data_IF_693990270410
#
_entry.id   IF_693990270410
#
_cell.length_a   1.000
_cell.length_b   1.000
_cell.length_c   1.000
_cell.angle_alpha   90.00
_cell.angle_beta   90.00
_cell.angle_gamma   90.00
#
_symmetry.space_group_name_H-M   'P 1'
#
loop_
_entity.id
_entity.type
_entity.pdbx_description
1 polymer ?
#
# COMPACT_ATOMS: atom_id res chain seq x y z
N UNK A 1 -31.47 13.04 6.99
CA UNK A 1 -31.95 11.72 6.88
C UNK A 1 -30.52 11.28 5.84
N UNK A 2 -29.95 11.77 4.73
CA UNK A 2 -29.24 11.70 4.11
C UNK A 2 -28.12 11.36 4.72
N UNK A 3 -27.43 11.87 5.61
CA UNK A 3 -26.10 11.54 6.43
C UNK A 3 -26.19 10.08 7.41
N UNK A 4 -27.55 9.71 7.68
CA UNK A 4 -27.94 8.56 8.45
C UNK A 4 -27.32 7.36 7.63
N UNK A 5 -28.00 7.87 6.26
CA UNK A 5 -28.09 6.49 5.38
C UNK A 5 -26.57 6.50 5.02
N UNK A 6 -25.58 7.42 4.67
CA UNK A 6 -24.15 7.64 4.28
C UNK A 6 -23.84 6.74 5.19
N UNK A 7 -24.16 7.21 6.85
CA UNK A 7 -22.97 6.15 7.46
C UNK A 7 -23.72 5.03 7.73
N UNK A 8 -24.46 4.14 7.70
CA UNK A 8 -24.80 3.08 7.19
C UNK A 8 -24.21 2.60 6.02
N UNK A 9 -23.94 2.96 5.04
CA UNK A 9 -23.66 2.48 3.87
C UNK A 9 -21.93 2.14 4.00
N UNK A 10 -21.04 3.45 4.79
CA UNK A 10 -19.96 3.44 5.15
C UNK A 10 -19.98 2.45 6.31
N UNK A 11 -20.34 2.08 7.47
CA UNK A 11 -20.18 1.14 8.21
C UNK A 11 -20.65 -0.25 7.30
N UNK A 12 -21.58 -0.58 6.69
CA UNK A 12 -21.42 -1.90 6.02
C UNK A 12 -19.93 -1.96 5.18
N UNK A 13 -19.92 -1.24 4.39
CA UNK A 13 -18.41 -1.25 3.42
C UNK A 13 -17.22 -1.84 4.15
N UNK A 14 -17.03 -1.37 6.12
CA UNK A 14 -16.03 -1.19 7.09
C UNK A 14 -16.57 -2.28 7.22
N UNK A 15 -17.56 -2.84 8.05
CA UNK A 15 -17.73 -4.45 8.26
C UNK A 15 -17.86 -5.33 7.09
N UNK A 16 -18.18 -5.19 5.57
CA UNK A 16 -17.82 -6.15 4.58
C UNK A 16 -16.29 -6.07 4.36
N UNK A 17 -15.63 -5.17 4.47
CA UNK A 17 -14.35 -5.20 3.94
C UNK A 17 -13.14 -6.19 4.99
N UNK A 18 -13.90 -5.90 6.73
CA UNK A 18 -13.13 -7.08 7.23
C UNK A 18 -13.45 -8.24 7.71
N UNK A 19 -14.91 -8.81 7.45
CA UNK A 19 -15.20 -10.08 6.92
C UNK A 19 -14.51 -10.57 5.70
N UNK A 20 -14.20 -9.76 4.79
CA UNK A 20 -13.43 -10.18 3.07
C UNK A 20 -12.12 -10.44 3.88
N UNK A 21 -11.59 -9.65 4.48
CA UNK A 21 -9.81 -9.32 4.73
C UNK A 21 -9.82 -10.95 5.85
N UNK A 22 -10.47 -10.96 6.52
CA UNK A 22 -10.06 -12.54 7.79
C UNK A 22 -10.83 -13.65 7.07
N UNK A 23 -12.02 -13.80 5.90
CA UNK A 23 -11.79 -14.95 5.59
C UNK A 23 -10.90 -15.04 3.63
N UNK A 24 -10.32 -14.19 3.41
CA UNK A 24 -9.09 -14.30 2.76
C UNK A 24 -7.75 -14.49 3.41
N UNK A 25 -7.63 -14.25 4.55
CA UNK A 25 -6.59 -14.02 5.58
C UNK A 25 -6.54 -15.76 6.03
N UNK A 26 -7.70 -16.38 6.72
CA UNK A 26 -7.96 -17.88 6.83
C UNK A 26 -7.50 -18.65 5.41
N UNK A 27 -7.97 -18.20 4.33
CA UNK A 27 -7.66 -19.31 3.10
C UNK A 27 -6.46 -19.16 2.59
N UNK A 28 -5.44 -17.60 2.79
CA UNK A 28 -4.38 -17.78 2.58
C UNK A 28 -3.67 -18.14 3.36
N UNK A 29 -3.92 -18.09 4.81
CA UNK A 29 -2.86 -19.12 5.88
C UNK A 29 -3.18 -20.60 5.28
N UNK A 30 -3.91 -21.12 5.10
CA UNK A 30 -4.08 -22.49 4.74
C UNK A 30 -3.26 -22.74 3.11
N UNK A 31 -3.30 -22.04 2.22
CA UNK A 31 -3.06 -22.28 1.04
C UNK A 31 -1.10 -22.18 0.97
N UNK A 32 -0.82 -21.23 1.90
CA UNK A 32 0.47 -20.22 2.20
C UNK A 32 2.28 -21.31 1.81
N UNK A 33 1.91 -23.06 3.10
CA UNK A 33 2.54 -23.66 2.64
C UNK A 33 2.84 -24.09 1.75
N UNK A 34 2.06 -24.80 0.72
CA UNK A 34 2.00 -25.28 -0.63
C UNK A 34 2.25 -24.78 -1.72
N UNK A 35 2.28 -23.23 -1.92
CA UNK A 35 2.73 -22.29 -2.70
C UNK A 35 4.16 -21.72 -2.36
N UNK A 36 4.52 -22.03 -1.23
CA UNK A 36 5.80 -21.95 -0.98
C UNK A 36 6.02 -20.28 -0.26
N UNK A 37 5.06 -19.66 0.45
CA UNK A 37 4.84 -18.21 0.53
C UNK A 37 4.89 -18.42 2.33
N UNK A 38 6.30 -19.03 3.01
CA UNK A 38 6.24 -18.98 4.12
C UNK A 38 7.86 -18.14 4.56
N UNK A 39 7.96 -17.66 5.21
CA UNK A 39 9.02 -17.05 6.06
C UNK A 39 9.61 -18.34 7.55
N UNK A 40 10.61 -18.68 7.10
CA UNK A 40 11.36 -19.96 7.69
C UNK A 40 12.82 -19.49 8.76
N UNK A 41 12.26 -19.86 10.08
CA UNK A 41 13.22 -19.11 11.01
C UNK A 41 14.43 -19.82 10.19
N UNK A 42 15.63 -18.48 11.13
CA UNK A 42 16.82 -19.07 11.00
C UNK A 42 17.01 -18.67 9.51
N UNK A 43 16.52 -18.33 8.77
CA UNK A 43 16.77 -17.65 6.83
C UNK A 43 17.52 -16.71 6.83
N UNK A 44 17.37 -15.74 7.87
CA UNK A 44 18.23 -14.64 7.88
C UNK A 44 18.53 -14.36 9.64
N UNK A 45 19.73 -13.66 9.90
CA UNK A 45 20.20 -13.21 11.16
C UNK A 45 18.86 -12.73 12.12
N UNK A 46 18.13 -11.86 11.74
CA UNK A 46 17.12 -11.29 12.20
C UNK A 46 16.24 -11.89 12.58
N UNK A 47 16.11 -13.16 11.89
CA UNK A 47 14.38 -13.56 11.97
C UNK A 47 14.47 -14.56 13.44
N UNK A 48 13.94 -14.16 14.44
CA UNK A 48 13.61 -14.85 16.20
C UNK A 48 12.64 -16.01 16.31
N UNK A 49 11.90 -15.80 15.66
CA UNK A 49 10.73 -16.57 15.31
C UNK A 49 11.14 -18.02 15.50
N UNK A 50 10.58 -18.75 16.10
CA UNK A 50 10.39 -20.04 16.40
C UNK A 50 9.87 -21.21 15.54
N UNK A 51 8.75 -21.18 14.63
CA UNK A 51 7.86 -21.72 13.75
C UNK A 51 7.81 -20.97 12.70
N UNK A 52 7.57 -21.43 11.68
CA UNK A 52 7.22 -20.88 9.93
C UNK A 52 6.32 -20.17 10.21
N UNK A 53 6.43 -18.70 9.58
CA UNK A 53 5.16 -17.71 9.54
C UNK A 53 4.58 -17.49 8.02
N UNK A 54 3.20 -17.77 7.67
CA UNK A 54 2.74 -17.28 6.05
C UNK A 54 3.17 -15.96 6.27
N UNK A 55 3.71 -16.05 4.79
CA UNK A 55 4.08 -14.51 4.43
C UNK A 55 2.53 -13.93 3.51
N UNK A 56 1.49 -13.90 3.97
CA UNK A 56 -0.08 -13.78 3.30
C UNK A 56 -0.22 -12.34 3.54
N UNK A 57 0.00 -11.68 4.55
CA UNK A 57 -0.69 -10.43 4.83
C UNK A 57 -0.66 -9.67 3.03
N UNK A 58 0.33 -9.03 2.70
CA UNK A 58 0.66 -8.52 1.19
C UNK A 58 -0.96 -8.99 0.12
N UNK A 59 -1.05 -10.67 0.13
CA UNK A 59 -1.75 -11.16 -0.82
C UNK A 59 -2.84 -10.66 -0.31
N UNK A 60 -3.68 -11.01 0.74
CA UNK A 60 -4.64 -10.63 1.66
C UNK A 60 -5.29 -9.09 1.21
N UNK A 61 -4.61 -8.00 1.60
CA UNK A 61 -4.66 -6.82 1.59
C UNK A 61 -5.05 -6.53 -0.01
N UNK A 62 -3.94 -6.91 -1.05
CA UNK A 62 -4.03 -6.65 -2.48
C UNK A 62 -5.93 -7.16 -3.12
N UNK A 63 -6.10 -8.42 -2.50
CA UNK A 63 -6.89 -9.04 -3.07
C UNK A 63 -8.25 -8.29 -2.74
N UNK A 64 -8.27 -8.18 -0.99
CA UNK A 64 -9.20 -7.28 -0.43
C UNK A 64 -9.38 -6.36 -1.00
N UNK A 65 -8.56 -5.17 -1.57
CA UNK A 65 -8.50 -3.97 -2.12
C UNK A 65 -9.29 -3.99 -3.86
N UNK A 66 -8.87 -5.36 -4.34
CA UNK A 66 -9.30 -5.13 -5.28
C UNK A 66 -10.65 -5.78 -5.54
N UNK A 67 -11.08 -6.41 -4.30
CA UNK A 67 -12.61 -6.97 -4.52
C UNK A 67 -13.60 -5.90 -4.12
N UNK A 68 -13.25 -4.96 -3.14
CA UNK A 68 -13.96 -3.29 -2.75
C UNK A 68 -13.57 -2.28 -3.74
N UNK A 69 -12.93 -2.47 -4.42
CA UNK A 69 -12.52 -1.68 -5.52
C UNK A 69 -13.84 -2.00 -6.86
N UNK A 70 -14.07 -3.08 -7.16
CA UNK A 70 -14.98 -3.78 -7.79
C UNK A 70 -16.78 -3.46 -7.17
N UNK A 71 -16.88 -3.85 -5.87
CA UNK A 71 -17.94 -3.85 -5.58
C UNK A 71 -18.22 -2.45 -5.50
N UNK A 72 -17.65 -1.80 -4.96
CA UNK A 72 -17.81 -0.17 -4.37
C UNK A 72 -18.14 0.64 -5.90
N UNK A 73 -17.62 0.05 -7.00
CA UNK A 73 -17.44 0.91 -8.69
C UNK A 73 -16.42 2.12 -8.01
N UNK A 74 -15.49 2.23 -6.88
CA UNK A 74 -14.60 3.56 -7.45
C UNK A 74 -13.68 3.61 -7.98
N UNK A 75 -13.00 2.36 -8.58
CA UNK A 75 -12.21 2.48 -9.93
C UNK A 75 -12.80 3.44 -11.35
N UNK A 76 -14.06 4.10 -10.97
CA UNK A 76 -14.92 5.13 -12.13
C UNK A 76 -14.18 6.56 -11.87
N UNK A 77 -13.29 6.79 -10.30
CA UNK A 77 -13.11 7.80 -10.11
C UNK A 77 -11.46 7.72 -10.48
N UNK A 78 -10.84 8.97 -11.33
CA UNK A 78 -9.92 8.35 -12.12
C UNK A 78 -8.25 8.13 -11.21
N UNK A 79 -8.70 9.25 -10.26
CA UNK A 79 -7.54 9.21 -9.26
C UNK A 79 -7.20 8.36 -8.24
N UNK A 80 -8.68 7.23 -7.93
CA UNK A 80 -8.53 6.41 -7.01
C UNK A 80 -7.93 5.09 -7.80
N UNK A 81 -8.43 4.90 -9.16
CA UNK A 81 -7.69 4.10 -10.52
C UNK A 81 -6.32 4.75 -10.24
N UNK A 82 -6.10 5.70 -10.73
CA UNK A 82 -4.39 5.74 -10.77
C UNK A 82 -3.74 5.27 -9.45
N UNK A 83 -4.22 5.63 -8.05
CA UNK A 83 -3.57 5.59 -6.79
C UNK A 83 -3.40 3.90 -6.95
N UNK A 84 -4.52 3.15 -6.94
CA UNK A 84 -4.61 1.48 -7.46
C UNK A 84 -3.10 1.27 -8.31
N UNK A 85 -3.57 1.43 -9.77
CA UNK A 85 -3.06 0.76 -10.52
C UNK A 85 -1.34 1.23 -10.23
N UNK A 86 -0.81 2.45 -9.63
CA UNK A 86 0.46 2.73 -8.58
C UNK A 86 0.98 1.92 -7.89
N UNK A 87 0.11 1.90 -6.67
CA UNK A 87 0.20 0.93 -5.48
C UNK A 87 -0.10 -1.26 -5.77
N UNK A 88 -0.67 -0.92 -6.69
CA UNK A 88 -0.44 -2.59 -7.82
C UNK A 88 1.20 -3.13 -7.71
N UNK A 89 1.43 -2.07 -8.85
CA UNK A 89 3.11 -2.20 -8.90
C UNK A 89 4.10 -2.17 -7.79
N UNK A 90 3.70 -1.32 -6.94
CA UNK A 90 4.54 -1.91 -5.66
C UNK A 90 4.73 -2.64 -4.86
N UNK A 91 3.05 -3.15 -4.50
CA UNK A 91 2.44 -4.46 -4.12
C UNK A 91 3.03 -5.64 -4.36
N UNK A 92 3.08 -5.46 -5.76
CA UNK A 92 3.92 -6.81 -7.01
C UNK A 92 5.14 -6.89 -6.55
N UNK A 93 6.09 -5.96 -6.61
CA UNK A 93 7.22 -6.10 -5.86
C UNK A 93 7.66 -6.44 -5.27
N UNK A 94 6.30 -5.89 -3.76
CA UNK A 94 6.52 -6.45 -2.26
C UNK A 94 6.32 -8.28 -2.84
N UNK A 95 5.13 -8.79 -3.26
CA UNK A 95 4.80 -9.92 -2.92
C UNK A 95 5.81 -11.06 -3.86
N UNK A 96 6.99 -10.39 -4.92
CA UNK A 96 8.11 -10.81 -5.27
C UNK A 96 8.63 -10.83 -4.53
N UNK A 97 9.58 -10.37 -3.73
CA UNK A 97 10.04 -10.18 -2.97
C UNK A 97 10.20 -11.35 -1.57
N UNK A 98 8.89 -11.61 -1.29
CA UNK A 98 8.29 -12.62 -0.34
C UNK A 98 8.25 -13.83 -0.62
N UNK A 99 8.40 -13.91 -2.49
CA UNK A 99 9.19 -15.23 -2.78
C UNK A 99 10.61 -15.03 -3.48
N UNK A 100 11.05 -14.18 -3.59
CA UNK A 100 12.26 -14.31 -4.57
C UNK A 100 13.62 -14.00 -3.44
N UNK A 101 13.16 -13.02 -2.16
CA UNK A 101 14.26 -12.33 -1.89
C UNK A 101 14.62 -11.07 -2.62
N UNK A 102 14.42 -10.39 -3.14
CA UNK A 102 14.64 -9.32 -3.44
C UNK A 102 15.92 -8.58 -2.89
N UNK A 103 17.16 -8.03 -3.78
CA UNK A 103 17.73 -7.32 -3.15
C UNK A 103 17.22 -6.01 -3.14
N UNK A 104 17.82 -5.08 -2.15
CA UNK A 104 17.17 -3.56 -1.54
C UNK A 104 16.96 -2.66 -2.94
N UNK A 105 18.04 -2.49 -3.78
CA UNK A 105 18.18 -1.92 -5.34
C UNK A 105 16.80 -2.55 -5.91
N UNK A 106 16.30 -3.77 -6.00
CA UNK A 106 14.71 -3.93 -6.56
C UNK A 106 13.93 -3.70 -6.31
N UNK A 107 14.37 -3.98 -5.10
CA UNK A 107 12.97 -3.12 -4.17
C UNK A 107 12.26 -1.74 -4.58
N UNK A 108 13.40 -0.85 -4.58
CA UNK A 108 13.53 0.28 -4.34
C UNK A 108 13.17 0.77 -6.15
N UNK A 109 13.98 -0.28 -6.82
CA UNK A 109 13.35 0.09 -8.41
C UNK A 109 11.62 -0.73 -8.41
N UNK A 110 10.94 -0.85 -7.93
CA UNK A 110 10.00 -1.11 -7.73
C UNK A 110 9.24 0.04 -6.72
N UNK A 111 9.25 0.53 -6.38
CA UNK A 111 8.94 1.65 -5.26
C UNK A 111 8.99 2.74 -6.01
N UNK A 112 10.17 2.64 -7.46
CA UNK A 112 10.43 4.28 -7.77
C UNK A 112 9.45 3.86 -9.23
N UNK A 113 9.14 2.91 -9.74
CA UNK A 113 8.49 2.78 -11.03
C UNK A 113 7.04 3.12 -10.63
N UNK A 114 6.31 2.51 -9.24
CA UNK A 114 5.01 2.58 -8.88
C UNK A 114 4.70 4.29 -8.69
N UNK A 115 5.68 4.90 -7.66
CA UNK A 115 5.68 6.50 -8.19
C UNK A 115 5.35 6.74 -9.48
N UNK A 116 6.59 6.68 -10.37
CA UNK A 116 6.55 7.49 -11.57
C UNK A 116 5.11 6.88 -12.45
N UNK A 117 4.71 6.04 -11.99
CA UNK A 117 3.32 6.08 -12.70
C UNK A 117 2.26 6.70 -12.27
N UNK A 118 2.03 6.68 -10.94
CA UNK A 118 1.81 7.95 -10.41
C UNK A 118 1.25 9.21 -10.40
N UNK A 119 2.81 9.47 -10.80
CA UNK A 119 2.70 11.09 -11.43
C UNK A 119 2.47 11.09 -12.48
N UNK A 120 3.15 10.39 -13.42
CA UNK A 120 2.39 10.41 -15.12
C UNK A 120 0.85 10.08 -14.88
N UNK A 121 0.17 9.62 -14.32
CA UNK A 121 -1.08 9.79 -14.16
C UNK A 121 -1.71 10.85 -13.56
N UNK A 122 -0.92 11.80 -13.26
CA UNK A 122 -1.40 12.82 -12.87
C UNK A 122 -1.56 13.20 -11.39
N UNK A 123 -1.66 12.42 -10.63
CA UNK A 123 -1.97 12.17 -8.94
C UNK A 123 -0.48 13.01 -8.00
N UNK A 124 -0.78 13.86 -8.11
CA UNK A 124 0.17 14.37 -7.24
C UNK A 124 -0.27 15.56 -6.24
N UNK A 125 0.90 15.43 -5.31
CA UNK A 125 0.38 16.80 -3.88
C UNK A 125 0.94 17.75 -4.14
N UNK A 126 -0.06 19.07 -4.22
CA UNK A 126 -0.61 19.96 -4.42
C UNK A 126 -0.04 20.91 -3.32
N UNK A 127 1.08 20.67 -2.99
CA UNK A 127 1.80 21.23 -1.65
C UNK A 127 1.68 22.81 -1.93
N UNK A 128 2.53 23.22 -3.12
CA UNK A 128 3.46 24.25 -3.16
C UNK A 128 1.98 25.40 -4.32
N UNK A 129 0.94 24.50 -4.47
CA UNK A 129 0.05 25.77 -5.16
C UNK A 129 -1.67 26.07 -4.05
N UNK A 130 -1.34 25.35 -3.04
CA UNK A 130 -2.33 25.57 -2.14
C UNK A 130 -2.01 26.58 -1.48
N UNK A 131 -3.13 27.62 -1.27
CA UNK A 131 -3.30 28.81 -0.79
C UNK A 131 -2.88 29.24 0.23
N UNK A 132 -3.28 27.55 1.20
CA UNK A 132 -3.10 28.01 2.41
C UNK A 132 -1.64 27.71 3.25
N UNK A 133 -0.56 27.38 1.87
CA UNK A 133 0.74 27.12 2.65
C UNK A 133 1.32 28.94 2.24
N UNK A 134 2.36 28.71 3.74
CA UNK A 134 2.81 29.93 3.63
C UNK A 134 4.02 30.58 2.92
N UNK A 135 4.81 29.59 2.01
CA UNK A 135 5.26 30.37 1.08
C UNK A 135 4.66 29.97 -0.54
N UNK A 136 4.40 31.12 -1.10
CA UNK A 136 3.52 31.19 -2.47
C UNK A 136 4.61 31.01 -3.07
N UNK A 137 4.77 29.70 -4.34
CA UNK A 137 5.80 29.36 -4.87
C UNK A 137 4.98 29.99 -6.39
N UNK A 138 5.49 30.92 -7.61
CA UNK A 138 5.00 30.86 -8.58
C UNK A 138 5.10 29.51 -9.89
N UNK A 139 4.67 29.49 -10.91
CA UNK A 139 4.58 28.78 -12.22
C UNK A 139 6.00 28.64 -12.49
N UNK A 140 6.51 27.99 -13.14
CA UNK A 140 6.64 26.54 -13.10
C UNK A 140 7.36 26.02 -12.43
N UNK A 141 7.78 26.92 -11.24
CA UNK A 141 8.27 26.46 -10.27
C UNK A 141 7.58 25.14 -9.00
N UNK A 142 6.18 26.04 -9.09
CA UNK A 142 5.78 24.98 -7.97
C UNK A 142 5.17 23.74 -8.28
N UNK A 143 4.85 23.80 -9.57
CA UNK A 143 4.68 22.55 -10.49
C UNK A 143 5.49 21.43 -10.29
N UNK A 144 6.93 21.59 -10.22
CA UNK A 144 8.25 20.61 -10.42
C UNK A 144 8.82 20.65 -8.96
N UNK A 145 8.48 21.45 -7.93
CA UNK A 145 8.33 21.44 -6.49
C UNK A 145 6.98 20.44 -5.89
N UNK A 146 5.95 20.57 -6.47
CA UNK A 146 5.18 19.58 -6.09
C UNK A 146 5.47 18.14 -6.79
N UNK A 147 5.82 17.96 -7.79
CA UNK A 147 6.62 16.18 -8.34
C UNK A 147 7.77 15.98 -7.72
N UNK A 148 8.58 16.62 -7.09
CA UNK A 148 9.82 16.58 -6.56
C UNK A 148 9.47 15.99 -4.92
N UNK A 149 8.79 16.71 -4.45
CA UNK A 149 7.98 16.21 -2.90
C UNK A 149 7.14 15.39 -3.54
N UNK A 150 6.30 15.02 -4.18
CA UNK A 150 5.66 13.58 -4.03
C UNK A 150 6.25 12.78 -4.46
N UNK A 151 7.75 12.84 -4.94
CA UNK A 151 8.37 11.41 -5.21
C UNK A 151 8.95 11.37 -4.03
N UNK A 152 10.20 12.18 -3.55
CA UNK A 152 10.83 11.87 -2.39
C UNK A 152 9.87 11.67 -1.29
N UNK A 153 8.35 11.81 -0.44
CA UNK A 153 7.32 11.29 -0.12
C UNK A 153 7.07 10.54 -0.13
N UNK A 154 6.54 9.87 -1.40
CA UNK A 154 6.31 8.33 -1.64
C UNK A 154 7.61 7.28 -1.45
N UNK A 155 8.55 7.48 -1.83
CA UNK A 155 9.61 6.83 -1.11
C UNK A 155 10.14 6.80 -0.02
N UNK A 156 10.24 8.18 0.52
CA UNK A 156 10.47 7.91 2.10
C UNK A 156 9.29 7.01 2.83
N UNK A 157 8.07 7.75 2.85
CA UNK A 157 6.82 7.14 3.32
C UNK A 157 6.74 5.51 3.38
N UNK A 158 7.01 4.92 2.46
CA UNK A 158 7.05 3.63 1.46
C UNK A 158 7.97 3.04 2.54
N UNK A 159 9.75 3.50 2.47
CA UNK A 159 10.51 3.01 3.10
C UNK A 159 10.51 2.98 4.27
N UNK A 160 9.81 3.87 5.20
CA UNK A 160 10.15 4.19 6.69
C UNK A 160 8.56 2.75 6.94
N UNK A 161 7.64 2.69 6.22
CA UNK A 161 6.69 1.61 7.05
C UNK A 161 7.33 0.00 6.53
N UNK A 162 8.03 -0.23 5.47
CA UNK A 162 8.83 -1.35 5.10
C UNK A 162 10.41 -1.66 6.51
N UNK A 163 10.68 -0.10 7.02
CA UNK A 163 11.61 -0.12 8.06
C UNK A 163 11.00 -0.79 9.27
N UNK A 164 9.78 0.06 10.04
CA UNK A 164 8.70 -0.25 11.04
C UNK A 164 8.27 -1.51 11.79
N UNK A 165 7.96 -2.10 9.69
CA UNK A 165 6.99 -3.31 9.65
C UNK A 165 8.38 -4.52 10.26
N UNK A 166 9.41 -4.13 10.61
CA UNK A 166 10.60 -5.36 11.35
C UNK A 166 10.49 -5.60 12.75
N UNK A 167 9.58 -4.44 13.27
CA UNK A 167 8.94 -4.56 14.51
C UNK A 167 7.30 -5.00 14.55
N UNK A 168 7.06 -6.55 15.07
CA UNK A 168 5.68 -7.01 15.14
C UNK A 168 4.92 -5.79 15.53
N UNK A 169 3.44 -5.37 14.85
CA UNK A 169 2.42 -4.30 14.91
C UNK A 169 2.75 -3.55 15.02
N UNK A 170 4.17 -2.85 15.04
CA UNK A 170 4.30 -1.50 15.15
C UNK A 170 3.78 -1.02 14.44
N UNK A 171 3.96 -0.98 12.63
CA UNK A 171 3.60 -0.93 11.24
C UNK A 171 2.22 0.26 11.51
N UNK A 172 1.06 -1.53 12.16
CA UNK A 172 -0.35 -1.50 11.72
C UNK A 172 -0.53 -0.20 12.85
N UNK A 173 -0.13 -0.21 14.45
CA UNK A 173 -0.25 0.65 15.26
C UNK A 173 0.13 2.41 15.02
N UNK A 174 0.93 2.52 14.34
CA UNK A 174 1.51 3.95 13.41
C UNK A 174 0.84 4.40 12.17
N UNK A 175 0.07 3.23 12.03
CA UNK A 175 -0.77 3.40 10.67
C UNK A 175 -2.79 3.58 10.69
N UNK A 176 -2.91 3.67 12.37
CA UNK A 176 -4.21 3.45 12.34
C UNK A 176 -4.69 5.02 13.63
#
# INVERSE_FOLDING_TARGET
>A
MENFAQLEYVMLLLIGSILLAVSLALISIKIAPDVGLMDIPGSAGHKKHLNPVPLTGGVVLLDTMIVMIILTKVYAIYDVWAIFVSGMIIGLFGLLDDFIHLSATKKLLGQISGTIVLIYLGVQVQFFHSPEFFIQVGEPWASWLNLIFTFLWLLTVTNSFNFIDSFDGLSVGLSS
#
